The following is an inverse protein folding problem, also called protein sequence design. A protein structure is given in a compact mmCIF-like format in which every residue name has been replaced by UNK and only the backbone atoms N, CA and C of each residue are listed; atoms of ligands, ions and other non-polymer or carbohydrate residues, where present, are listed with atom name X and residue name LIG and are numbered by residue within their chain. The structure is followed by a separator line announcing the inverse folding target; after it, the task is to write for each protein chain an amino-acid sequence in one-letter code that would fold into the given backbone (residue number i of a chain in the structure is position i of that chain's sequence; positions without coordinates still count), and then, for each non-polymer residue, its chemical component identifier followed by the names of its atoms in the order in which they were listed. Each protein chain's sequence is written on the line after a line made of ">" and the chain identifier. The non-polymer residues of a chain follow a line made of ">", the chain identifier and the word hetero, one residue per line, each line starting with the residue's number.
data_IF_961223484078
#
_entry.id   IF_961223484078
#
_cell.length_a   1.000
_cell.length_b   1.000
_cell.length_c   1.000
_cell.angle_alpha   90.00
_cell.angle_beta   90.00
_cell.angle_gamma   90.00
#
_symmetry.space_group_name_H-M   'P 1'
#
loop_
_entity.id
_entity.type
_entity.pdbx_description
1 polymer ?
#
# COMPACT_ATOMS: atom_id res chain seq x y z
N UNK A 1 12.13 20.94 -1.99
CA UNK A 1 10.58 20.36 -2.66
C UNK A 1 10.87 19.82 -3.86
N UNK A 2 10.41 17.94 -3.11
CA UNK A 2 10.61 16.56 -3.98
C UNK A 2 9.05 16.93 -4.94
N UNK A 3 9.43 17.22 -6.30
CA UNK A 3 8.45 17.55 -7.02
C UNK A 3 8.51 16.56 -8.24
N UNK A 4 7.66 15.23 -7.86
CA UNK A 4 7.27 14.05 -8.67
C UNK A 4 7.28 14.21 -10.14
N UNK A 5 8.27 14.22 -11.07
CA UNK A 5 8.12 14.10 -12.65
C UNK A 5 7.37 13.20 -13.01
N UNK A 6 6.67 13.29 -14.36
CA UNK A 6 5.89 12.15 -14.63
C UNK A 6 7.58 11.17 -15.48
N UNK A 7 7.11 9.70 -15.11
CA UNK A 7 8.31 8.86 -14.99
C UNK A 7 9.14 8.31 -13.75
N UNK A 8 8.39 9.42 -12.88
CA UNK A 8 9.09 8.97 -11.33
C UNK A 8 8.59 7.92 -10.84
N UNK A 9 9.39 6.95 -10.17
CA UNK A 9 9.29 6.00 -9.38
C UNK A 9 8.73 6.26 -8.00
N UNK A 10 7.56 5.96 -7.47
CA UNK A 10 7.30 6.36 -5.87
C UNK A 10 7.23 4.93 -5.26
N UNK A 11 7.89 5.35 -3.83
CA UNK A 11 7.86 3.56 -3.44
C UNK A 11 6.49 4.19 -1.88
N UNK A 12 5.83 3.42 -1.70
CA UNK A 12 4.79 3.63 -0.32
C UNK A 12 4.93 2.75 0.36
N UNK A 13 5.09 3.41 1.31
CA UNK A 13 5.22 2.38 2.76
C UNK A 13 3.89 2.59 3.76
N UNK A 14 3.61 1.63 4.12
CA UNK A 14 2.07 1.46 4.61
C UNK A 14 2.40 0.71 6.30
N UNK A 15 1.76 0.80 7.40
CA UNK A 15 1.65 1.15 8.48
C UNK A 15 0.61 -0.06 8.68
N UNK A 16 0.16 -1.00 9.13
CA UNK A 16 -0.75 -1.79 9.55
C UNK A 16 -0.61 -2.04 10.96
N UNK A 17 -1.53 -1.09 11.74
CA UNK A 17 -1.32 -1.79 13.17
C UNK A 17 -2.69 -2.21 13.44
N UNK A 18 -2.43 -3.51 14.79
CA UNK A 18 -3.67 -4.07 15.23
C UNK A 18 -3.36 -3.39 16.65
N UNK A 19 -4.91 -2.36 16.79
CA UNK A 19 -4.51 -1.78 18.38
C UNK A 19 -5.70 -2.33 19.28
N UNK A 20 -5.93 -3.74 18.42
CA UNK A 20 -7.20 -4.42 19.83
C UNK A 20 -6.28 -5.06 20.62
N UNK A 21 -7.21 -5.94 21.38
CA UNK A 21 -6.62 -6.91 22.60
C UNK A 21 -6.71 -8.56 22.30
N UNK A 22 -6.85 -8.74 20.71
CA UNK A 22 -6.64 -10.02 20.52
C UNK A 22 -6.16 -10.10 18.79
N UNK A 23 -5.71 -10.91 18.41
CA UNK A 23 -5.07 -11.04 17.24
C UNK A 23 -6.19 -10.58 16.30
N UNK A 24 -5.46 -10.26 14.97
CA UNK A 24 -6.32 -10.01 13.74
C UNK A 24 -6.46 -10.94 12.98
N UNK A 25 -7.07 -11.78 12.41
CA UNK A 25 -6.85 -13.10 11.68
C UNK A 25 -7.49 -12.77 10.26
N UNK A 26 -7.16 -13.22 9.20
CA UNK A 26 -7.36 -12.79 8.12
C UNK A 26 -7.98 -11.73 7.43
N UNK A 27 -6.32 -10.82 8.07
CA UNK A 27 -6.51 -9.08 7.35
C UNK A 27 -6.27 -9.46 5.60
N UNK A 28 -7.19 -8.78 5.04
CA UNK A 28 -6.62 -8.44 3.51
C UNK A 28 -6.36 -6.76 3.59
N UNK A 29 -5.23 -6.18 3.10
CA UNK A 29 -4.91 -5.38 3.14
C UNK A 29 -5.57 -4.76 1.21
N UNK A 30 -6.52 -3.52 0.81
CA UNK A 30 -6.10 -3.23 -0.77
C UNK A 30 -6.33 -1.80 -0.27
N UNK A 31 -5.57 -1.50 -1.57
CA UNK A 31 -5.21 -0.02 -1.53
C UNK A 31 -5.10 0.30 -3.09
N UNK A 32 -6.60 1.08 -3.27
CA UNK A 32 -7.07 1.81 -4.90
C UNK A 32 -5.34 2.40 -5.42
N UNK A 33 -4.78 2.18 -6.22
CA UNK A 33 -3.51 3.22 -7.28
C UNK A 33 -4.64 4.20 -7.51
N UNK A 34 -3.70 5.78 -7.35
CA UNK A 34 -4.43 6.61 -7.89
C UNK A 34 -4.67 6.89 -9.44
N UNK A 35 -5.36 7.53 -9.47
CA UNK A 35 -5.66 8.26 -10.92
C UNK A 35 -3.66 8.83 -11.15
N UNK A 36 -3.34 8.91 -12.36
CA UNK A 36 -2.23 9.34 -12.83
C UNK A 36 -0.75 9.00 -12.24
N UNK A 37 -0.83 7.47 -11.94
CA UNK A 37 0.19 6.33 -11.35
C UNK A 37 -0.15 5.51 -11.60
N UNK A 38 0.76 4.63 -12.25
CA UNK A 38 0.93 3.51 -12.59
C UNK A 38 1.40 2.15 -11.60
N UNK A 39 0.77 0.44 -10.96
CA UNK A 39 1.58 0.03 -9.92
C UNK A 39 2.51 -1.02 -10.43
N UNK A 40 3.79 -1.07 -10.11
CA UNK A 40 4.62 -1.61 -10.63
C UNK A 40 4.67 -3.29 -9.93
N UNK A 41 4.16 -3.86 -10.96
CA UNK A 41 4.02 -5.41 -10.48
C UNK A 41 5.23 -6.12 -9.91
N UNK A 42 5.10 -7.13 -8.72
CA UNK A 42 6.35 -7.58 -8.00
C UNK A 42 6.78 -6.58 -7.02
N UNK A 43 6.69 -5.36 -6.60
CA UNK A 43 7.09 -4.64 -6.32
C UNK A 43 6.81 -4.71 -4.62
N UNK A 44 5.52 -5.49 -4.50
CA UNK A 44 5.61 -5.53 -3.05
C UNK A 44 5.98 -6.22 -2.02
N UNK A 45 6.30 -5.55 -0.86
CA UNK A 45 6.71 -6.09 0.21
C UNK A 45 5.73 -6.71 1.18
N UNK A 46 5.61 -7.76 2.16
CA UNK A 46 5.30 -7.76 3.56
C UNK A 46 6.27 -7.97 4.58
N UNK A 47 6.61 -7.03 4.99
CA UNK A 47 7.33 -7.21 6.66
C UNK A 47 8.81 -7.21 6.05
N UNK A 48 8.58 -7.00 4.39
CA UNK A 48 10.00 -6.99 4.02
C UNK A 48 10.25 -8.29 3.23
N UNK A 49 9.03 -9.34 3.16
CA UNK A 49 8.93 -10.53 2.32
C UNK A 49 8.29 -9.77 1.00
N UNK A 50 9.08 -10.00 -0.22
CA UNK A 50 8.52 -9.99 -1.23
C UNK A 50 7.14 -10.79 -1.36
N UNK A 51 6.13 -9.71 -2.38
CA UNK A 51 4.76 -11.51 -2.97
C UNK A 51 4.31 -10.50 -4.03
N UNK A 52 3.97 -11.50 -4.82
CA UNK A 52 3.36 -11.63 -6.20
C UNK A 52 1.99 -10.21 -6.21
N UNK A 53 1.48 -10.02 -4.74
CA UNK A 53 0.13 -9.75 -4.70
C UNK A 53 -0.27 -8.15 -5.20
N UNK A 54 -1.19 -7.68 -5.58
CA UNK A 54 -1.90 -6.55 -6.55
C UNK A 54 -2.32 -5.37 -5.04
N UNK A 55 -1.73 -4.41 -4.75
CA UNK A 55 -2.45 -3.84 -3.33
C UNK A 55 -4.01 -3.49 -4.08
N UNK A 56 -3.97 -3.27 -5.11
CA UNK A 56 -5.93 -3.17 -5.71
C UNK A 56 -6.66 -4.05 -5.67
N UNK A 57 -5.87 -5.54 -6.03
CA UNK A 57 -6.62 -6.46 -5.89
C UNK A 57 -7.03 -6.74 -4.25
N UNK A 58 -5.85 -6.79 -3.52
CA UNK A 58 -6.16 -7.50 -1.99
C UNK A 58 -4.78 -7.74 -1.76
N UNK A 59 -3.75 -7.63 -0.75
CA UNK A 59 -2.66 -8.61 -0.40
C UNK A 59 -3.32 -9.18 1.33
N UNK A 60 -3.33 -10.67 1.46
CA UNK A 60 -3.82 -11.19 2.61
C UNK A 60 -2.47 -10.94 3.36
N UNK A 61 -2.30 -10.56 4.59
CA UNK A 61 -1.80 -10.37 5.69
C UNK A 61 -1.85 -11.38 6.70
N UNK A 62 -2.53 -12.60 6.78
CA UNK A 62 -2.86 -13.62 7.42
C UNK A 62 -3.03 -13.13 8.89
N UNK A 63 -2.70 -12.42 9.29
CA UNK A 63 -1.97 -12.73 11.14
C UNK A 63 -1.70 -10.75 11.77
N UNK A 64 -1.72 -10.05 12.42
CA UNK A 64 -1.43 -9.57 13.08
C UNK A 64 -1.89 -9.49 14.50
N UNK A 65 -0.76 -9.68 15.52
CA UNK A 65 -0.80 -10.06 16.62
C UNK A 65 -1.50 -8.71 17.47
N UNK A 66 -2.00 -9.22 18.96
CA UNK A 66 -2.38 -7.87 19.63
C UNK A 66 -1.51 -7.36 19.95
N UNK A 67 -2.09 -5.60 19.49
CA UNK A 67 -0.82 -4.53 19.62
C UNK A 67 0.48 -4.37 18.57
N UNK A 68 0.50 -5.63 17.54
CA UNK A 68 1.43 -5.72 16.71
C UNK A 68 1.08 -4.75 15.48
N UNK A 69 2.23 -4.77 14.51
CA UNK A 69 2.28 -4.10 12.98
C UNK A 69 2.64 -5.14 12.03
N UNK A 70 2.18 -4.75 10.93
CA UNK A 70 2.83 -5.06 9.71
C UNK A 70 3.18 -4.04 8.94
N UNK A 71 4.29 -4.11 7.80
CA UNK A 71 4.67 -3.16 7.42
C UNK A 71 4.45 -2.97 5.79
N UNK A 72 3.92 -2.89 4.38
CA UNK A 72 3.57 -3.16 3.64
C UNK A 72 4.62 -2.30 2.59
N UNK A 73 5.08 -2.55 1.60
CA UNK A 73 5.91 -1.21 0.88
C UNK A 73 5.51 -1.85 -0.26
N UNK A 74 4.92 -0.87 -1.41
CA UNK A 74 5.01 -0.73 -3.00
C UNK A 74 5.82 -0.20 -3.40
N UNK A 75 5.39 -0.19 -4.82
CA UNK A 75 6.07 0.92 -5.90
C UNK A 75 4.80 1.03 -6.92
N UNK A 76 4.53 2.52 -7.20
CA UNK A 76 4.22 3.25 -8.43
C UNK A 76 4.83 4.16 -9.45
N UNK A 77 4.72 4.08 -10.46
CA UNK A 77 5.26 5.04 -11.77
C UNK A 77 4.13 6.52 -11.75
N UNK A 78 4.71 7.45 -12.04
CA UNK A 78 3.78 8.32 -12.10
C UNK A 78 3.76 8.58 -13.50
N UNK A 79 2.53 8.34 -14.03
CA UNK A 79 1.92 8.54 -15.94
C UNK A 79 1.48 10.10 -16.06
N UNK A 80 0.76 10.65 -15.08
CA UNK A 80 0.61 11.88 -15.22
C UNK A 80 0.33 12.58 -13.74
N UNK A 81 -0.02 13.87 -13.93
CA UNK A 81 0.72 14.59 -12.39
C UNK A 81 -1.41 15.31 -12.87
N UNK A 82 -2.23 14.45 -11.86
CA UNK A 82 -3.37 15.10 -11.49
C UNK A 82 -3.37 16.97 -11.37
N UNK A 83 -3.77 17.61 -12.12
CA UNK A 83 -4.39 19.34 -11.34
C UNK A 83 -5.10 18.94 -10.71
N UNK A 84 -5.26 19.44 -9.11
CA UNK A 84 -4.25 20.10 -8.32
C UNK A 84 -3.07 18.77 -8.03
N UNK A 85 -2.12 18.91 -7.44
CA UNK A 85 -0.96 17.88 -6.68
C UNK A 85 -1.39 17.26 -5.75
N UNK A 86 -2.40 17.16 -5.28
CA UNK A 86 -3.10 16.05 -4.48
C UNK A 86 -3.36 14.75 -5.20
N UNK A 87 -2.43 13.93 -4.82
CA UNK A 87 -2.94 12.34 -4.67
C UNK A 87 -3.72 11.89 -3.78
N UNK A 88 -5.05 12.26 -3.21
CA UNK A 88 -5.42 11.48 -2.42
C UNK A 88 -5.02 9.82 -2.29
N UNK A 89 -4.62 9.10 -1.43
CA UNK A 89 -4.28 8.04 -1.73
C UNK A 89 -5.61 7.35 -0.03
N UNK A 90 -6.92 7.15 -0.69
CA UNK A 90 -7.42 6.60 0.35
C UNK A 90 -7.58 5.12 0.70
N UNK A 91 -7.04 4.48 1.69
CA UNK A 91 -6.81 3.45 1.71
C UNK A 91 -7.77 3.20 2.81
N UNK A 92 -8.78 1.74 2.41
CA UNK A 92 -10.09 1.34 2.79
C UNK A 92 -9.48 0.01 3.58
N UNK A 93 -10.34 0.02 4.96
CA UNK A 93 -10.38 -1.28 6.17
C UNK A 93 -11.22 -2.03 6.12
N UNK A 94 -11.34 -3.16 5.19
CA UNK A 94 -13.30 -4.36 5.74
C UNK A 94 -12.69 -5.21 6.46
N UNK A 95 -13.58 -5.34 7.63
CA UNK A 95 -13.24 -6.36 8.41
C UNK A 95 -15.01 -7.31 8.04
#
# INVERSE_FOLDING_TARGET
>A
MAIATIGSRLTYTIVVQNTGTLPAQNVTFTDPIPTGTTFVPNSVTVNGTPTAGDPSAGIPINNIPAGGSVTITFQVDVTSIPAPPVASNLASFGY
#
